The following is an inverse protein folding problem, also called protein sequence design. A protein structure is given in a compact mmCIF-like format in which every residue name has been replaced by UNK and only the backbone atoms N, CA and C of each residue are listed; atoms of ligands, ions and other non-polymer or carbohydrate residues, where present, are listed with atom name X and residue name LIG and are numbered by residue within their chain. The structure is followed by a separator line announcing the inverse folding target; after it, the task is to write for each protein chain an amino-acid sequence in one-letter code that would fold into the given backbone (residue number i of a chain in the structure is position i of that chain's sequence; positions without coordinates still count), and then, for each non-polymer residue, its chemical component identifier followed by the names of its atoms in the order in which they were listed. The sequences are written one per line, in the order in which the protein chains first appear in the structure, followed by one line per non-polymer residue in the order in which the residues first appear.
data_IF_829662380818
#
_entry.id   IF_829662380818
#
_cell.length_a   1.000
_cell.length_b   1.000
_cell.length_c   1.000
_cell.angle_alpha   90.00
_cell.angle_beta   90.00
_cell.angle_gamma   90.00
#
_symmetry.space_group_name_H-M   'P 1'
#
loop_
_entity.id
_entity.type
_entity.pdbx_description
1 polymer ?
#
# COMPACT_ATOMS: atom_id res chain seq x y z
N UNK A 1 50.35 -14.71 29.75
CA UNK A 1 49.88 -14.45 28.67
C UNK A 1 49.29 -15.26 27.81
N UNK A 2 48.03 -15.76 28.39
CA UNK A 2 47.38 -16.74 27.21
C UNK A 2 45.94 -16.86 27.94
N UNK A 3 45.44 -15.84 27.33
CA UNK A 3 43.63 -15.78 28.01
C UNK A 3 42.80 -14.51 26.29
N UNK A 4 43.77 -14.27 25.29
CA UNK A 4 43.03 -13.38 24.60
C UNK A 4 42.69 -14.81 23.18
N UNK A 5 42.89 -15.36 22.88
CA UNK A 5 42.27 -16.13 22.14
C UNK A 5 40.76 -16.90 21.78
N UNK A 6 40.34 -16.60 23.09
CA UNK A 6 39.09 -17.72 23.16
C UNK A 6 37.59 -16.52 22.84
N UNK A 7 38.36 -15.36 23.02
CA UNK A 7 37.35 -14.18 22.69
C UNK A 7 37.28 -13.90 20.76
N UNK A 8 37.75 -14.29 19.80
CA UNK A 8 37.26 -14.20 18.60
C UNK A 8 36.22 -14.53 17.88
N UNK A 9 35.88 -16.22 18.36
CA UNK A 9 34.56 -16.78 18.42
C UNK A 9 33.47 -15.84 18.92
N UNK A 10 33.86 -15.64 20.24
CA UNK A 10 32.49 -14.86 21.19
C UNK A 10 32.19 -13.10 20.15
N UNK A 11 32.80 -12.79 19.81
CA UNK A 11 32.89 -12.00 19.05
C UNK A 11 32.55 -12.48 17.75
N UNK A 12 32.90 -12.85 17.15
CA UNK A 12 32.03 -13.43 15.93
C UNK A 12 30.79 -13.69 16.16
N UNK A 13 30.56 -14.40 17.41
CA UNK A 13 28.74 -14.71 17.54
C UNK A 13 28.09 -13.50 17.37
N UNK A 14 28.92 -12.30 18.45
CA UNK A 14 28.01 -11.38 18.53
C UNK A 14 27.65 -10.44 17.21
N UNK A 15 28.76 -10.54 16.71
CA UNK A 15 29.22 -9.95 15.02
C UNK A 15 27.75 -10.51 14.50
N UNK A 16 27.54 -11.68 14.23
CA UNK A 16 26.56 -12.49 13.63
C UNK A 16 25.45 -12.30 13.85
N UNK A 17 24.87 -12.31 15.77
CA UNK A 17 24.22 -12.76 16.01
C UNK A 17 23.50 -10.73 16.36
N UNK A 18 24.19 -10.02 16.47
CA UNK A 18 23.81 -8.82 16.34
C UNK A 18 23.22 -8.42 14.69
N UNK A 19 24.45 -8.62 13.94
CA UNK A 19 23.81 -8.58 12.34
C UNK A 19 22.35 -9.15 12.27
N UNK A 20 22.31 -10.39 12.36
CA UNK A 20 21.19 -11.62 11.64
C UNK A 20 19.62 -10.72 12.74
N UNK A 21 20.70 -10.31 14.38
CA UNK A 21 19.00 -9.70 15.38
C UNK A 21 19.08 -8.17 14.36
N UNK A 22 19.47 -7.69 13.98
CA UNK A 22 19.37 -6.34 13.64
C UNK A 22 18.69 -6.28 11.93
N UNK A 23 19.08 -6.92 11.28
CA UNK A 23 18.02 -7.58 9.99
C UNK A 23 17.21 -7.69 10.30
N UNK A 24 17.09 -9.17 11.45
CA UNK A 24 15.08 -8.88 11.86
C UNK A 24 15.00 -8.15 12.02
N UNK A 25 15.01 -7.10 12.96
CA UNK A 25 14.18 -6.04 13.23
C UNK A 25 14.26 -5.17 12.40
N UNK A 26 14.76 -4.58 11.54
CA UNK A 26 15.02 -3.55 11.04
C UNK A 26 14.66 -3.79 9.43
N UNK A 27 15.06 -4.82 8.96
CA UNK A 27 14.62 -5.46 7.45
C UNK A 27 13.83 -5.98 7.11
N UNK A 28 13.00 -6.62 7.89
CA UNK A 28 12.12 -7.83 8.24
C UNK A 28 10.61 -6.53 7.55
N UNK A 29 10.64 -5.74 9.20
CA UNK A 29 9.12 -4.85 8.40
C UNK A 29 9.03 -4.00 7.63
N UNK A 30 9.96 -3.75 6.95
CA UNK A 30 10.17 -2.47 5.57
C UNK A 30 10.46 -3.52 4.03
N UNK A 31 10.52 -4.45 4.19
CA UNK A 31 11.26 -5.44 2.80
C UNK A 31 10.32 -6.30 2.79
N UNK A 32 9.82 -7.62 4.33
CA UNK A 32 9.49 -8.28 4.24
C UNK A 32 7.48 -8.03 3.38
N UNK A 33 7.35 -9.54 3.23
CA UNK A 33 5.63 -9.62 2.68
C UNK A 33 5.08 -8.80 3.92
N UNK A 34 4.22 -7.83 3.62
CA UNK A 34 2.88 -7.13 4.74
C UNK A 34 1.66 -7.21 4.00
N UNK A 35 1.90 -6.76 2.39
CA UNK A 35 0.57 -7.16 1.94
C UNK A 35 -0.13 -8.66 1.87
N UNK A 36 -1.10 -8.97 1.97
CA UNK A 36 -1.72 -10.34 2.52
C UNK A 36 -3.14 -10.06 1.39
N UNK A 37 -2.82 -10.79 -0.42
CA UNK A 37 -4.18 -10.63 -0.15
C UNK A 37 -4.94 -12.48 -0.52
N UNK A 38 -6.17 -12.25 -0.27
CA UNK A 38 -6.80 -13.96 0.29
C UNK A 38 -6.62 -14.72 -1.26
N UNK A 39 -6.20 -15.85 -1.82
CA UNK A 39 -6.02 -16.82 -2.61
C UNK A 39 -5.00 -16.68 -3.57
N UNK A 40 -3.96 -15.28 -3.37
CA UNK A 40 -3.36 -15.46 -4.17
C UNK A 40 -2.85 -14.58 -5.91
N UNK A 41 -4.29 -13.48 -5.22
CA UNK A 41 -4.82 -13.22 -6.63
C UNK A 41 -5.13 -11.72 -6.39
N UNK A 42 -4.34 -11.04 -7.65
CA UNK A 42 -3.87 -9.34 -7.29
C UNK A 42 -5.32 -8.51 -6.78
N UNK A 43 -5.43 -7.54 -6.03
CA UNK A 43 -6.48 -6.52 -5.28
C UNK A 43 -6.62 -5.73 -5.90
N UNK A 44 -7.80 -4.91 -5.86
CA UNK A 44 -8.19 -3.80 -6.66
C UNK A 44 -8.26 -3.00 -5.29
N UNK A 45 -7.28 -2.17 -4.62
CA UNK A 45 -7.51 -1.04 -3.69
C UNK A 45 -7.41 0.35 -3.93
N UNK A 46 -9.08 0.89 -3.49
CA UNK A 46 -9.70 1.91 -4.04
C UNK A 46 -9.36 3.40 -3.04
N UNK A 47 -8.68 3.92 -3.40
CA UNK A 47 -8.76 5.86 -2.67
C UNK A 47 -9.88 6.48 -2.68
N UNK A 48 -10.60 6.91 -2.03
CA UNK A 48 -11.39 7.88 -2.30
C UNK A 48 -10.77 9.46 -2.57
N UNK A 49 -11.29 10.33 -3.07
CA UNK A 49 -10.87 11.71 -2.88
C UNK A 49 -10.75 11.90 -2.21
N UNK A 50 -10.10 12.73 -1.41
CA UNK A 50 -9.63 13.62 -0.08
C UNK A 50 -9.18 12.89 0.91
N UNK A 51 -8.88 11.48 0.64
CA UNK A 51 -7.95 10.83 1.82
C UNK A 51 -6.75 11.07 1.88
N UNK A 52 -6.54 11.16 3.37
CA UNK A 52 -5.37 11.62 4.12
C UNK A 52 -4.00 9.87 3.73
N UNK A 53 -2.95 9.75 4.26
CA UNK A 53 -2.11 8.57 4.27
C UNK A 53 -2.82 7.49 5.67
N UNK A 54 -3.11 8.47 6.95
CA UNK A 54 -3.55 7.97 7.86
C UNK A 54 -5.02 7.25 7.59
N UNK A 55 -6.07 7.71 6.96
CA UNK A 55 -7.05 6.98 6.34
C UNK A 55 -7.11 5.60 5.24
N UNK A 56 -5.73 6.07 4.31
CA UNK A 56 -5.73 4.84 3.88
C UNK A 56 -4.73 4.10 3.91
N UNK A 57 -4.05 3.98 5.49
CA UNK A 57 -3.34 3.08 6.59
C UNK A 57 -4.81 2.32 7.22
N UNK A 58 -5.69 3.23 7.54
CA UNK A 58 -6.59 2.44 8.30
C UNK A 58 -7.34 1.41 7.80
N UNK A 59 -8.08 2.12 6.09
CA UNK A 59 -8.59 1.28 4.99
C UNK A 59 -7.42 -0.08 4.74
N UNK A 60 -6.44 -0.02 4.47
CA UNK A 60 -5.94 -1.05 4.35
C UNK A 60 -5.69 -1.98 5.72
N UNK A 61 -5.77 -1.66 6.52
CA UNK A 61 -6.36 -2.30 8.02
C UNK A 61 -6.99 -3.07 8.00
N UNK A 62 -8.23 -2.46 7.80
CA UNK A 62 -10.56 -2.94 8.05
C UNK A 62 -10.07 -3.73 6.44
N UNK A 63 -10.04 -3.04 5.76
CA UNK A 63 -9.56 -4.59 4.61
C UNK A 63 -8.82 -5.61 4.35
N UNK A 64 -7.99 -6.13 6.02
CA UNK A 64 -7.16 -7.05 5.90
C UNK A 64 -6.02 -7.26 5.35
N UNK A 65 -5.43 -6.25 4.23
CA UNK A 65 -4.43 -6.26 3.01
C UNK A 65 -3.25 -5.79 3.92
N UNK A 66 -2.87 -5.33 4.91
CA UNK A 66 -1.56 -5.37 5.34
C UNK A 66 -1.53 -5.98 6.83
N UNK A 67 -0.22 -6.89 7.16
CA UNK A 67 -0.63 -7.21 8.58
C UNK A 67 0.34 -6.33 9.49
N UNK A 68 1.11 -5.60 9.25
CA UNK A 68 2.24 -4.27 10.20
C UNK A 68 1.28 -2.77 9.80
N UNK A 69 0.36 -2.84 10.60
CA UNK A 69 -0.07 -0.98 10.26
C UNK A 69 0.94 -0.29 10.84
N UNK A 70 2.05 0.16 11.98
CA UNK A 70 3.29 0.40 12.58
C UNK A 70 3.62 0.46 11.15
N UNK A 71 4.53 -0.31 10.78
CA UNK A 71 5.84 -0.28 10.06
C UNK A 71 5.42 0.78 8.63
N UNK A 72 4.41 0.37 8.38
CA UNK A 72 3.45 1.14 7.13
C UNK A 72 3.30 2.79 7.18
N UNK A 73 2.76 3.12 8.83
CA UNK A 73 2.58 4.13 8.71
C UNK A 73 4.25 5.11 9.33
N UNK A 74 5.06 4.50 9.87
CA UNK A 74 6.59 4.94 9.36
C UNK A 74 6.89 5.00 8.41
N UNK A 75 7.47 3.71 8.06
CA UNK A 75 7.94 3.70 6.15
C UNK A 75 6.98 5.10 5.33
N UNK A 76 6.00 5.21 5.42
CA UNK A 76 5.07 6.34 4.86
C UNK A 76 5.74 7.79 5.44
N UNK A 77 5.73 7.99 6.40
CA UNK A 77 6.39 9.07 6.39
C UNK A 77 7.45 9.53 6.39
N UNK A 78 8.85 8.32 6.64
CA UNK A 78 9.90 8.05 5.95
C UNK A 78 9.86 8.48 4.49
N UNK A 79 9.12 7.85 3.61
CA UNK A 79 8.91 8.24 2.10
C UNK A 79 8.44 9.34 1.57
N UNK A 80 8.07 10.15 2.47
CA UNK A 80 6.75 11.78 2.36
C UNK A 80 5.79 11.11 1.29
N UNK A 81 5.01 9.99 1.92
CA UNK A 81 3.90 9.27 1.20
C UNK A 81 2.72 10.74 1.26
N UNK A 82 2.46 11.53 2.97
CA UNK A 82 1.57 12.26 3.41
C UNK A 82 1.45 13.11 2.80
N UNK A 83 2.58 13.64 1.53
CA UNK A 83 2.20 14.67 0.35
C UNK A 83 2.21 14.23 -0.86
N UNK A 84 2.27 13.24 -1.08
CA UNK A 84 1.98 12.56 -2.26
C UNK A 84 0.72 11.39 -2.18
N UNK A 85 -0.65 11.70 -1.66
CA UNK A 85 -1.14 10.60 -1.34
C UNK A 85 -2.38 11.34 -2.86
N UNK A 86 -2.63 9.85 -3.45
CA UNK A 86 -3.73 10.55 -4.95
C UNK A 86 -4.37 8.77 -4.70
N UNK A 87 -5.67 9.93 -5.08
CA UNK A 87 -7.02 9.13 -5.46
C UNK A 87 -7.27 8.10 -6.31
N UNK A 88 -7.82 7.09 -6.30
CA UNK A 88 -7.90 6.27 -7.70
C UNK A 88 -7.80 4.98 -7.12
N UNK A 89 -8.10 4.10 -8.26
CA UNK A 89 -7.61 2.70 -8.03
C UNK A 89 -5.96 2.23 -8.20
N UNK A 90 -5.70 1.03 -7.22
CA UNK A 90 -4.57 0.62 -7.46
C UNK A 90 -4.76 -0.98 -7.32
N UNK A 91 -3.44 -1.32 -8.03
CA UNK A 91 -3.73 -3.36 -7.85
C UNK A 91 -2.93 -3.60 -6.81
N UNK A 92 -2.71 -4.37 -6.14
CA UNK A 92 -2.01 -4.85 -4.59
C UNK A 92 -1.52 -6.23 -5.29
N UNK A 93 -0.46 -6.99 -5.61
CA UNK A 93 -0.57 -8.08 -5.27
C UNK A 93 0.41 -8.56 -4.48
N UNK A 94 -0.09 -10.01 -4.01
CA UNK A 94 0.11 -10.68 -2.65
C UNK A 94 1.71 -11.02 -2.19
N UNK A 95 2.28 -10.68 -1.48
CA UNK A 95 3.41 -10.75 -0.79
C UNK A 95 4.23 -9.19 -0.91
N UNK A 96 3.64 -8.48 -1.70
CA UNK A 96 4.12 -7.13 -1.67
C UNK A 96 4.57 -6.57 -0.71
N UNK A 97 5.89 -5.96 -0.56
CA UNK A 97 6.71 -5.43 0.68
C UNK A 97 5.60 -4.28 1.24
N UNK A 98 6.04 -3.68 2.69
CA UNK A 98 5.65 -2.01 2.58
C UNK A 98 6.05 -1.16 1.83
N UNK A 99 7.24 -1.29 1.69
CA UNK A 99 8.24 -0.64 0.64
C UNK A 99 7.31 0.23 -0.31
N UNK A 100 6.97 -1.55 -1.44
CA UNK A 100 6.69 -1.24 -2.70
C UNK A 100 5.22 -1.07 -2.74
N UNK A 101 4.78 -1.33 -1.91
CA UNK A 101 2.99 -0.95 -1.43
C UNK A 101 3.08 0.71 -1.51
N UNK A 102 3.89 1.13 -0.40
CA UNK A 102 4.35 2.87 -0.44
C UNK A 102 4.40 3.52 -1.82
N UNK A 103 5.55 3.16 -2.33
CA UNK A 103 5.99 2.98 -4.09
C UNK A 103 5.28 2.98 -4.53
N UNK A 104 4.23 1.81 -4.78
CA UNK A 104 2.82 2.24 -5.80
C UNK A 104 2.17 3.40 -5.39
N UNK A 105 1.70 3.26 -4.14
CA UNK A 105 0.11 4.64 -4.07
C UNK A 105 1.26 5.47 -3.89
N UNK A 106 2.12 5.88 -3.65
CA UNK A 106 2.95 7.36 -4.01
C UNK A 106 3.05 7.87 -5.40
N UNK A 107 3.54 6.82 -6.38
CA UNK A 107 3.73 6.89 -7.77
C UNK A 107 2.79 7.67 -8.43
N UNK A 108 1.62 7.23 -7.80
CA UNK A 108 0.00 7.87 -8.54
C UNK A 108 -0.46 7.22 -9.72
N UNK A 109 0.16 5.71 -10.15
CA UNK A 109 0.16 4.71 -10.94
C UNK A 109 -1.14 4.36 -10.95
N UNK A 110 -1.84 4.75 -11.01
CA UNK A 110 -3.59 4.47 -11.10
C UNK A 110 -3.77 2.79 -12.26
N UNK A 111 -4.63 1.87 -11.43
CA UNK A 111 -5.11 1.24 -12.68
C UNK A 111 -6.09 1.68 -13.56
N UNK A 112 -6.01 0.88 -15.15
CA UNK A 112 -6.58 1.63 -16.22
C UNK A 112 -7.84 1.69 -15.59
N UNK A 113 -9.02 2.11 -15.87
CA UNK A 113 -10.62 1.97 -15.75
C UNK A 113 -11.05 1.85 -17.14
N UNK A 114 -11.67 -0.01 -16.88
CA UNK A 114 -12.39 -0.05 -18.54
C UNK A 114 -13.86 0.28 -18.67
N UNK A 115 -13.77 1.79 -19.46
CA UNK A 115 -14.81 2.22 -19.31
C UNK A 115 -15.61 1.58 -20.49
N UNK A 116 -16.82 0.82 -20.89
CA UNK A 116 -17.58 -0.14 -21.46
C UNK A 116 -18.64 0.83 -21.67
N UNK A 117 -18.55 1.44 -23.02
CA UNK A 117 -19.78 1.82 -23.08
C UNK A 117 -20.83 1.28 -24.01
N UNK A 118 -22.09 1.33 -23.15
CA UNK A 118 -23.57 0.64 -23.32
C UNK A 118 -24.15 1.49 -24.42
N UNK A 119 -25.08 1.19 -25.20
CA UNK A 119 -26.33 2.03 -26.17
C UNK A 119 -27.00 2.49 -24.88
N UNK A 120 -26.82 3.51 -24.20
CA UNK A 120 -27.94 5.04 -23.35
C UNK A 120 -28.88 5.02 -24.33
N UNK A 121 -30.35 4.64 -23.52
CA UNK A 121 -31.48 5.36 -24.11
C UNK A 121 -31.95 7.10 -23.72
N UNK A 122 -31.41 7.16 -22.77
CA UNK A 122 -31.46 8.62 -22.29
C UNK A 122 -29.96 9.64 -21.33
N UNK A 123 -30.30 10.88 -21.54
CA UNK A 123 -28.60 11.39 -20.73
C UNK A 123 -28.88 11.19 -18.83
N UNK A 124 -30.44 10.92 -18.49
CA UNK A 124 -30.07 10.12 -17.14
C UNK A 124 -29.88 8.76 -17.25
N UNK A 125 -30.09 7.61 -18.11
CA UNK A 125 -29.62 6.68 -17.98
C UNK A 125 -27.42 6.79 -18.27
N UNK A 126 -26.68 7.51 -18.79
CA UNK A 126 -25.66 8.05 -19.06
C UNK A 126 -24.82 8.28 -17.56
N UNK A 127 -25.89 9.59 -17.35
CA UNK A 127 -25.01 10.03 -15.91
C UNK A 127 -25.54 9.42 -14.57
N UNK A 128 -26.60 8.48 -14.95
CA UNK A 128 -26.60 7.54 -13.48
C UNK A 128 -25.68 6.28 -13.60
N UNK A 129 -25.48 5.81 -14.61
CA UNK A 129 -23.78 5.14 -14.80
C UNK A 129 -22.41 5.55 -14.43
N UNK A 130 -22.42 6.68 -15.35
CA UNK A 130 -20.90 7.47 -14.58
C UNK A 130 -20.75 8.25 -13.30
N UNK A 131 -22.29 8.01 -12.99
CA UNK A 131 -22.38 8.30 -11.42
C UNK A 131 -21.65 7.27 -10.57
N UNK A 132 -21.99 6.32 -10.67
CA UNK A 132 -21.74 4.92 -10.34
C UNK A 132 -20.29 4.46 -10.38
N UNK A 133 -19.71 5.10 -11.15
CA UNK A 133 -18.25 4.54 -11.76
C UNK A 133 -17.18 5.67 -10.74
N UNK A 134 -17.56 7.20 -11.13
CA UNK A 134 -17.04 7.98 -10.32
C UNK A 134 -17.52 8.49 -9.11
N UNK A 135 -16.56 9.08 -8.39
CA UNK A 135 -17.63 9.51 -7.13
C UNK A 135 -18.04 11.33 -7.55
N UNK A 136 -18.58 11.02 -8.95
CA UNK A 136 -19.59 12.61 -9.25
C UNK A 136 -21.08 12.03 -9.04
N UNK A 137 -21.69 12.70 -8.45
CA UNK A 137 -23.00 12.93 -8.14
C UNK A 137 -24.05 13.08 -9.68
N UNK A 138 -24.65 12.25 -10.10
CA UNK A 138 -25.71 12.55 -11.36
C UNK A 138 -25.93 13.69 -11.65
N UNK A 139 -26.87 14.71 -10.60
CA UNK A 139 -26.92 16.01 -10.39
C UNK A 139 -25.66 16.99 -11.15
N UNK A 140 -24.42 16.72 -10.57
CA UNK A 140 -23.09 17.41 -11.24
C UNK A 140 -23.14 17.22 -12.75
N UNK A 141 -23.48 16.37 -13.26
CA UNK A 141 -23.36 15.74 -14.45
C UNK A 141 -24.44 16.51 -15.08
N UNK A 142 -25.56 16.52 -15.12
CA UNK A 142 -26.70 17.21 -15.55
C UNK A 142 -26.96 18.78 -15.58
N UNK A 143 -25.87 19.63 -15.14
CA UNK A 143 -25.80 20.78 -14.50
C UNK A 143 -24.51 21.58 -15.65
N UNK A 144 -24.35 21.08 -16.83
CA UNK A 144 -22.96 21.04 -17.31
C UNK A 144 -23.85 20.81 -18.89
#
# INVERSE_FOLDING_TARGET
MGKILGNKWLLLLIIVGGGYFGYSLLYKPFFGANVQVAEGNDIEFYIPTGYDYRMVGNKLLEEKLIRDPKSFHWLAEQMNYPNHVYPGRYILEDGMSTRDLISLLRSGKRAPITFTFVKFRTKEDLTAYVGEKFEMTSKDLLEV
#
